data_IF_006480236935
#
_entry.id   IF_006480236935
#
_cell.length_a   1.000
_cell.length_b   1.000
_cell.length_c   1.000
_cell.angle_alpha   90.00
_cell.angle_beta   90.00
_cell.angle_gamma   90.00
#
_symmetry.space_group_name_H-M   'P 1'
#
loop_
_entity.id
_entity.type
_entity.pdbx_description
1 polymer ?
#
# COMPACT_ATOMS: atom_id res chain seq x y z
N UNK A 1 -2.01 -18.82 6.36
CA UNK A 1 -1.02 -19.49 5.69
C UNK A 1 -1.78 -19.15 3.96
N UNK A 2 -1.66 -18.32 3.00
CA UNK A 2 -2.07 -17.93 2.26
C UNK A 2 -1.98 -18.98 1.09
N UNK A 3 -3.06 -19.69 0.63
CA UNK A 3 -3.55 -20.93 -0.76
C UNK A 3 -2.78 -19.97 -1.67
N UNK A 4 -1.38 -20.34 -2.06
CA UNK A 4 -0.58 -19.62 -3.54
C UNK A 4 -0.79 -20.46 -4.85
N UNK A 5 -2.20 -21.57 -4.71
CA UNK A 5 -2.24 -22.58 -5.60
C UNK A 5 -3.02 -22.15 -6.53
N UNK A 6 -4.38 -21.08 -6.40
CA UNK A 6 -5.34 -20.98 -6.97
C UNK A 6 -4.71 -20.03 -8.11
N UNK A 7 -3.87 -19.31 -7.93
CA UNK A 7 -2.98 -18.14 -8.91
C UNK A 7 -1.53 -18.79 -10.01
N UNK A 8 -1.47 -19.73 -10.09
CA UNK A 8 -0.23 -20.27 -10.91
C UNK A 8 -0.67 -20.35 -12.52
N UNK A 9 0.31 -19.85 -13.10
CA UNK A 9 -0.04 -19.88 -14.55
C UNK A 9 0.01 -18.73 -15.63
N UNK A 10 -0.52 -17.48 -15.35
CA UNK A 10 -0.92 -16.77 -16.05
C UNK A 10 -0.88 -15.14 -15.34
N UNK A 11 -0.08 -14.39 -15.68
CA UNK A 11 0.34 -12.91 -15.28
C UNK A 11 -1.20 -11.61 -15.51
N UNK A 12 -1.28 -12.55 -17.01
CA UNK A 12 -2.52 -11.65 -17.41
C UNK A 12 -4.10 -12.58 -16.92
N UNK A 13 -4.48 -11.96 -15.55
CA UNK A 13 -4.97 -12.25 -14.77
C UNK A 13 -6.87 -11.52 -15.57
N UNK A 14 -6.93 -10.73 -16.61
CA UNK A 14 -8.17 -9.96 -16.67
C UNK A 14 -9.35 -10.54 -16.99
N UNK A 15 -9.52 -12.22 -16.93
CA UNK A 15 -10.59 -12.93 -17.07
C UNK A 15 -10.71 -13.48 -16.10
N UNK A 16 -9.73 -13.27 -14.71
CA UNK A 16 -9.96 -13.89 -13.30
C UNK A 16 -11.42 -13.63 -12.08
N UNK A 17 -12.37 -14.16 -12.43
CA UNK A 17 -13.94 -14.27 -11.19
C UNK A 17 -13.79 -14.04 -10.11
N UNK A 18 -12.20 -14.80 -9.68
CA UNK A 18 -11.76 -15.14 -8.10
C UNK A 18 -12.52 -16.38 -7.71
N UNK A 19 -11.75 -16.57 -6.29
CA UNK A 19 -12.61 -17.63 -6.03
C UNK A 19 -12.51 -17.02 -4.12
N UNK A 20 -13.51 -17.98 -3.62
CA UNK A 20 -13.31 -17.68 -2.08
C UNK A 20 -12.37 -17.80 -1.34
N UNK A 21 -11.12 -18.43 -1.50
CA UNK A 21 -9.85 -18.48 -1.45
C UNK A 21 -9.01 -16.82 -1.99
N UNK A 22 -9.50 -16.15 -2.51
CA UNK A 22 -8.78 -14.70 -2.93
C UNK A 22 -8.43 -13.58 -1.43
N UNK A 23 -7.63 -12.99 -1.36
CA UNK A 23 -7.55 -12.04 -0.68
C UNK A 23 -8.96 -10.79 -1.10
N UNK A 24 -8.82 -10.02 -0.06
CA UNK A 24 -9.57 -8.94 -0.01
C UNK A 24 -9.58 -8.09 -2.01
N UNK A 25 -8.25 -8.36 -2.64
CA UNK A 25 -8.16 -7.74 -3.52
C UNK A 25 -6.94 -9.43 -4.00
N UNK A 26 -6.93 -9.11 -5.68
CA UNK A 26 -5.95 -9.58 -6.36
C UNK A 26 -4.54 -9.19 -5.78
N UNK A 27 -4.03 -10.25 -5.53
CA UNK A 27 -2.47 -9.36 -5.24
C UNK A 27 -1.37 -9.09 -6.66
N UNK A 28 -1.91 -9.85 -7.64
CA UNK A 28 -1.49 -9.65 -9.01
C UNK A 28 -1.72 -8.11 -9.86
N UNK A 29 -0.78 -7.62 -10.18
CA UNK A 29 -1.08 -6.55 -11.39
C UNK A 29 -0.05 -6.49 -11.92
N UNK A 30 -0.14 -5.42 -13.01
CA UNK A 30 1.02 -5.01 -14.14
C UNK A 30 1.04 -2.98 -13.92
N UNK A 31 2.33 -2.77 -13.84
CA UNK A 31 2.53 -1.96 -13.84
C UNK A 31 2.50 -0.53 -15.23
N UNK A 32 2.36 0.16 -15.13
CA UNK A 32 2.42 1.49 -16.34
C UNK A 32 3.23 0.97 -17.60
N UNK A 33 4.73 0.26 -17.07
CA UNK A 33 5.47 -0.43 -18.06
C UNK A 33 5.44 -1.23 -18.50
N UNK A 34 4.21 -2.44 -18.26
CA UNK A 34 3.73 -3.34 -18.27
C UNK A 34 4.61 -4.77 -17.71
N UNK A 35 5.39 -3.85 -16.95
CA UNK A 35 6.08 -5.20 -15.70
C UNK A 35 5.27 -5.88 -14.62
N UNK A 36 4.70 -7.50 -14.61
CA UNK A 36 3.97 -8.10 -13.65
C UNK A 36 4.65 -7.58 -12.28
N UNK A 37 3.69 -7.56 -11.15
CA UNK A 37 4.04 -7.20 -9.99
C UNK A 37 2.96 -8.14 -9.26
N UNK A 38 3.85 -8.10 -7.89
CA UNK A 38 3.28 -9.24 -6.85
C UNK A 38 2.93 -7.90 -5.57
N UNK A 39 1.75 -8.03 -4.69
CA UNK A 39 1.38 -7.61 -3.63
C UNK A 39 1.03 -8.09 -2.99
N UNK A 40 1.76 -8.73 -2.14
CA UNK A 40 1.89 -9.33 -0.95
C UNK A 40 1.79 -9.09 0.28
N UNK A 41 1.36 -9.85 1.59
CA UNK A 41 1.17 -9.55 3.17
C UNK A 41 3.07 -9.58 3.28
N UNK A 42 3.52 -8.80 4.02
CA UNK A 42 4.74 -8.84 4.46
C UNK A 42 5.07 -10.03 5.20
N UNK A 43 5.92 -10.61 4.87
CA UNK A 43 6.94 -11.91 5.67
C UNK A 43 8.01 -11.36 6.29
N UNK A 44 8.95 -12.66 7.13
CA UNK A 44 10.04 -11.85 8.21
C UNK A 44 11.13 -12.37 7.15
N UNK A 45 10.86 -13.31 5.74
CA UNK A 45 11.78 -13.06 4.77
C UNK A 45 12.00 -11.94 4.04
N UNK A 46 10.88 -11.02 3.54
CA UNK A 46 11.00 -9.96 3.43
C UNK A 46 11.79 -8.96 4.00
N UNK A 47 12.07 -8.63 5.18
CA UNK A 47 12.38 -7.89 6.40
C UNK A 47 13.91 -7.35 5.70
N UNK A 48 15.22 -8.22 5.62
CA UNK A 48 16.12 -7.85 4.59
C UNK A 48 16.03 -6.94 3.55
N UNK A 49 14.90 -7.34 2.04
CA UNK A 49 15.09 -6.76 0.88
C UNK A 49 13.87 -5.50 1.28
N UNK A 50 13.13 -5.28 2.38
CA UNK A 50 12.34 -4.07 2.76
C UNK A 50 13.07 -2.81 3.46
N UNK A 51 14.13 -3.49 4.33
CA UNK A 51 14.79 -2.48 4.66
C UNK A 51 16.02 -1.86 3.84
N UNK A 52 16.65 -2.70 2.62
CA UNK A 52 17.29 -2.13 1.14
C UNK A 52 16.41 -1.40 0.50
N UNK A 53 15.54 -1.24 0.27
CA UNK A 53 14.46 -0.74 -0.60
C UNK A 53 14.54 0.40 0.41
N UNK A 54 13.98 0.89 1.77
CA UNK A 54 14.74 1.87 2.52
C UNK A 54 15.81 2.42 2.51
N UNK A 55 16.88 1.92 2.49
CA UNK A 55 18.27 2.76 1.77
C UNK A 55 18.41 3.34 0.53
N UNK A 56 17.73 3.46 -0.39
CA UNK A 56 17.31 3.89 -1.21
C UNK A 56 16.77 5.28 -1.15
N UNK A 57 15.93 5.52 -0.28
CA UNK A 57 15.45 6.90 -0.34
C UNK A 57 16.00 7.97 0.21
N UNK A 58 16.48 9.09 -0.68
CA UNK A 58 17.11 10.12 -0.02
C UNK A 58 16.68 11.27 1.19
N UNK A 59 17.25 12.24 1.54
CA UNK A 59 16.75 12.87 2.34
C UNK A 59 15.49 13.81 1.69
N UNK A 60 15.37 14.07 0.34
CA UNK A 60 14.11 14.41 -0.34
C UNK A 60 13.13 13.62 -0.38
N UNK A 61 13.35 12.43 -0.52
CA UNK A 61 12.47 11.08 -0.62
C UNK A 61 11.55 10.97 0.58
N UNK A 62 12.00 11.79 1.88
CA UNK A 62 11.20 11.09 2.96
C UNK A 62 10.31 12.48 3.20
N UNK A 63 8.75 11.65 3.96
CA UNK A 63 8.17 12.53 4.15
C UNK A 63 7.86 12.79 5.84
N UNK A 64 7.81 13.49 6.33
CA UNK A 64 7.90 13.57 7.99
C UNK A 64 9.03 13.21 8.57
N UNK A 65 9.82 13.12 7.99
CA UNK A 65 11.07 12.33 8.42
C UNK A 65 10.71 10.80 8.81
N UNK A 66 9.75 10.34 7.92
CA UNK A 66 9.79 9.05 7.22
C UNK A 66 10.32 8.91 5.67
N UNK A 67 10.42 6.99 5.50
CA UNK A 67 11.15 6.16 6.80
C UNK A 67 12.22 7.11 7.30
N UNK A 68 12.66 6.81 8.42
CA UNK A 68 14.02 7.38 9.33
C UNK A 68 15.35 7.15 8.71
N UNK A 69 15.71 8.34 8.91
CA UNK A 69 17.01 8.31 8.12
C UNK A 69 18.13 6.90 8.77
N UNK A 70 18.42 6.27 9.38
CA UNK A 70 19.47 5.36 9.65
C UNK A 70 18.63 4.07 9.33
N UNK A 71 19.13 2.97 9.02
CA UNK A 71 18.90 1.83 8.71
C UNK A 71 18.79 0.87 10.42
N UNK A 72 19.02 1.06 11.49
CA UNK A 72 18.85 0.70 12.50
C UNK A 72 17.23 1.42 12.93
N UNK A 73 17.22 3.05 12.45
CA UNK A 73 15.99 3.45 13.10
C UNK A 73 14.78 3.00 12.29
N UNK A 74 15.31 2.85 11.24
CA UNK A 74 14.17 1.97 9.66
C UNK A 74 13.75 0.66 10.54
N UNK A 75 14.50 -0.47 10.81
CA UNK A 75 14.41 -1.64 11.21
C UNK A 75 13.56 -1.37 12.79
N UNK A 76 14.04 -0.26 13.65
CA UNK A 76 13.09 -0.65 14.61
C UNK A 76 11.46 0.37 14.69
N UNK A 77 11.48 1.57 13.08
CA UNK A 77 9.89 1.64 12.93
C UNK A 77 9.51 0.55 12.08
N UNK A 78 10.18 -0.18 11.31
CA UNK A 78 9.12 -1.26 10.66
C UNK A 78 8.95 -2.69 11.88
N UNK A 79 9.94 -2.96 12.74
CA UNK A 79 9.16 -4.00 13.73
C UNK A 79 8.20 -3.66 14.43
N UNK A 80 7.84 -1.81 14.83
CA UNK A 80 5.93 -1.45 15.17
C UNK A 80 5.04 -1.56 14.49
N UNK A 81 5.61 -1.34 12.83
CA UNK A 81 4.19 -1.58 12.34
C UNK A 81 3.73 -3.04 11.96
N UNK A 82 5.14 -3.30 12.07
CA UNK A 82 4.70 -5.54 11.84
C UNK A 82 3.94 -5.63 12.34
N UNK A 83 4.38 -5.31 14.00
CA UNK A 83 3.95 -5.84 15.32
C UNK A 83 2.62 -5.24 15.54
N UNK A 84 1.86 -4.50 14.94
CA UNK A 84 0.50 -3.25 15.45
C UNK A 84 -0.43 -3.29 14.14
N UNK A 85 0.08 -3.76 13.51
CA UNK A 85 -0.29 -3.36 11.65
C UNK A 85 -0.27 -4.52 10.88
N UNK A 86 -1.31 -4.27 9.62
CA UNK A 86 -1.33 -5.19 8.23
C UNK A 86 0.12 -4.41 7.59
N UNK A 87 0.96 -5.23 6.77
CA UNK A 87 1.96 -4.31 5.88
C UNK A 87 2.04 -5.47 4.86
N UNK A 88 1.74 -4.20 3.86
CA UNK A 88 1.80 -5.35 2.67
C UNK A 88 3.27 -4.83 1.41
N UNK A 89 3.90 -5.82 0.92
CA UNK A 89 4.99 -5.45 0.17
C UNK A 89 4.52 -5.81 -1.38
N UNK A 90 5.31 -4.97 -2.55
CA UNK A 90 5.32 -5.33 -3.38
C UNK A 90 6.91 -5.63 -4.02
N UNK A 91 6.55 -7.06 -4.42
CA UNK A 91 7.44 -7.85 -5.34
C UNK A 91 7.72 -7.60 -6.93
N UNK A 92 8.56 -7.00 -7.01
CA UNK A 92 9.16 -7.16 -8.52
C UNK A 92 10.87 -6.82 -8.71
N UNK A 93 11.01 -7.84 -9.69
CA UNK A 93 12.86 -8.44 -10.29
C UNK A 93 13.44 -8.67 -9.44
N UNK A 94 12.93 -9.43 -8.01
CA UNK A 94 14.01 -10.21 -7.07
C UNK A 94 14.04 -9.32 -5.75
N UNK A 95 13.46 -7.94 -6.10
CA UNK A 95 12.82 -6.97 -4.91
C UNK A 95 12.24 -6.64 -4.61
N UNK A 96 11.94 -5.87 -3.34
CA UNK A 96 10.83 -5.02 -2.99
C UNK A 96 10.89 -3.64 -3.14
N UNK A 97 9.98 -3.15 -4.03
CA UNK A 97 9.66 -1.98 -5.13
C UNK A 97 8.48 -0.96 -4.72
N UNK A 98 8.07 -1.69 -3.17
CA UNK A 98 6.84 -0.83 -2.64
C UNK A 98 6.31 -1.20 -1.42
N UNK A 99 6.04 -0.59 -0.25
CA UNK A 99 5.41 -0.79 0.99
C UNK A 99 4.34 -0.47 1.22
N UNK A 100 3.21 -0.96 1.62
CA UNK A 100 2.21 -0.03 2.73
C UNK A 100 1.86 -0.79 3.99
N UNK A 101 2.15 0.26 5.04
CA UNK A 101 1.66 -0.32 6.14
C UNK A 101 0.40 0.50 7.22
N UNK A 102 -0.43 -0.50 7.39
CA UNK A 102 -2.05 0.12 8.17
C UNK A 102 -1.88 -0.10 9.46
N UNK A 103 -1.68 1.07 10.37
CA UNK A 103 -1.34 1.07 11.97
C UNK A 103 -2.24 2.09 12.67
N UNK A 104 -3.00 1.15 13.73
CA UNK A 104 -3.36 -0.32 14.04
C UNK A 104 -4.09 -0.48 13.25
N UNK A 105 -4.86 -1.75 13.11
CA UNK A 105 -5.07 -2.38 12.76
C UNK A 105 -7.19 -2.46 13.81
N UNK A 106 -6.44 -2.76 14.81
CA UNK A 106 -7.58 -2.19 15.46
C UNK A 106 -8.17 -1.17 15.92
N UNK A 107 -7.83 -0.02 15.34
CA UNK A 107 -8.57 1.51 15.28
C UNK A 107 -9.65 1.13 14.28
N UNK A 108 -10.85 1.46 14.45
CA UNK A 108 -12.15 1.75 13.40
C UNK A 108 -11.42 3.09 11.82
N UNK A 109 -10.14 3.37 12.05
CA UNK A 109 -9.70 4.72 11.39
C UNK A 109 -8.55 4.37 11.70
N UNK A 110 -8.10 3.40 11.11
CA UNK A 110 -6.10 2.85 11.18
C UNK A 110 -5.94 4.18 10.46
N UNK A 111 -4.70 4.17 10.03
CA UNK A 111 -3.50 5.18 9.46
C UNK A 111 -2.59 4.09 9.11
N UNK A 112 -2.68 4.89 7.69
CA UNK A 112 -1.32 4.00 6.27
C UNK A 112 -0.31 4.85 6.26
N UNK A 113 0.60 4.40 5.96
CA UNK A 113 2.39 4.87 5.23
C UNK A 113 2.27 4.12 3.98
N UNK A 114 2.48 4.94 2.88
CA UNK A 114 3.23 4.06 1.81
C UNK A 114 3.99 4.65 1.24
N UNK A 115 4.88 4.28 0.70
CA UNK A 115 6.47 4.00 0.21
C UNK A 115 6.61 3.40 -1.42
N UNK A 116 7.35 3.86 -1.93
CA UNK A 116 7.14 3.31 -3.53
C UNK A 116 9.05 3.51 -3.54
N UNK A 117 9.65 2.61 -4.04
CA UNK A 117 11.02 2.85 -4.71
C UNK A 117 11.38 3.96 -5.45
N UNK A 118 12.35 5.13 -5.64
CA UNK A 118 12.65 5.88 -5.79
C UNK A 118 12.59 5.47 -7.56
N UNK A 119 13.49 4.83 -7.93
CA UNK A 119 13.55 4.50 -9.46
C UNK A 119 12.15 3.57 -9.94
N UNK A 120 11.09 3.31 -9.30
CA UNK A 120 9.59 2.87 -9.40
C UNK A 120 8.65 3.50 -9.65
N UNK A 121 9.02 4.74 -9.23
CA UNK A 121 7.94 5.94 -8.96
C UNK A 121 7.13 6.55 -10.50
N UNK A 122 6.10 6.75 -10.11
CA UNK A 122 5.75 7.14 -11.40
C UNK A 122 4.56 6.00 -12.15
N UNK A 123 5.15 5.17 -11.86
CA UNK A 123 4.55 3.22 -12.63
C UNK A 123 3.11 2.66 -11.76
N UNK A 124 2.32 3.16 -11.18
CA UNK A 124 0.81 2.99 -10.50
C UNK A 124 0.97 2.27 -9.43
N UNK A 125 2.47 1.87 -8.53
CA UNK A 125 2.25 1.23 -7.87
C UNK A 125 1.94 1.86 -6.63
N UNK A 126 2.30 3.10 -6.46
CA UNK A 126 1.59 3.37 -5.16
C UNK A 126 0.02 3.92 -5.29
N UNK A 127 -0.48 3.94 -6.48
CA UNK A 127 -2.13 3.54 -6.34
C UNK A 127 -2.61 2.13 -6.15
N UNK A 128 -1.76 1.26 -6.59
CA UNK A 128 -2.17 0.04 -6.34
C UNK A 128 -1.90 -0.59 -4.92
N UNK A 129 -1.06 -0.54 -4.30
CA UNK A 129 -0.89 -0.37 -2.84
C UNK A 129 -2.40 0.28 -1.66
N UNK A 130 -2.38 1.89 -2.32
CA UNK A 130 -3.46 2.06 -1.66
C UNK A 130 -4.83 1.02 -1.92
N UNK A 131 -4.76 1.01 -3.04
CA UNK A 131 -6.52 -0.05 -3.51
C UNK A 131 -6.28 -1.09 -2.41
N UNK A 132 -4.92 -2.08 -2.72
CA UNK A 132 -4.83 -3.17 -1.27
C UNK A 132 -5.56 -2.66 0.09
N UNK A 133 -4.64 -1.01 0.25
CA UNK A 133 -4.81 -0.98 1.34
C UNK A 133 -6.18 -0.60 2.25
N UNK A 134 -7.35 0.00 1.15
CA UNK A 134 -8.42 0.21 1.20
C UNK A 134 -9.53 -1.42 0.98
N UNK A 135 -9.08 -2.37 0.59
CA UNK A 135 -9.62 -3.68 0.06
C UNK A 135 -9.71 -4.13 1.36
N UNK A 136 -8.87 -4.27 2.16
CA UNK A 136 -7.92 -5.27 3.07
C UNK A 136 -8.64 -4.54 4.80
N UNK A 137 -8.93 -3.18 4.65
CA UNK A 137 -9.75 -2.37 5.76
C UNK A 137 -11.09 -2.49 5.59
N UNK A 138 -11.26 -2.56 4.66
CA UNK A 138 -12.99 -2.31 4.52
C UNK A 138 -13.47 -4.17 4.54
N UNK A 139 -12.41 -5.04 4.22
CA UNK A 139 -12.99 -6.31 4.66
C UNK A 139 -12.84 -6.74 5.77
N UNK A 140 -11.77 -6.01 6.67
CA UNK A 140 -12.01 -6.37 8.32
C UNK A 140 -13.02 -5.16 8.71
N UNK A 141 -13.68 -4.58 8.41
CA UNK A 141 -14.82 -4.10 8.59
C UNK A 141 -14.55 -2.69 9.30
N UNK A 142 -13.67 -1.64 9.01
CA UNK A 142 -13.25 -0.48 9.63
C UNK A 142 -14.43 0.49 8.68
N UNK A 143 -14.35 1.47 9.60
CA UNK A 143 -15.18 2.73 9.25
C UNK A 143 -14.51 3.76 8.28
N UNK A 144 -13.25 4.23 8.50
CA UNK A 144 -12.69 4.57 7.61
C UNK A 144 -11.20 4.62 7.34
N UNK A 145 -10.06 5.12 6.47
CA UNK A 145 -8.82 5.10 6.29
C UNK A 145 -8.39 6.45 6.29
N UNK A 146 -6.90 6.44 7.73
CA UNK A 146 -6.11 8.00 7.18
C UNK A 146 -4.93 8.00 6.75
N UNK A 147 -4.28 9.02 6.33
CA UNK A 147 -2.94 9.38 6.22
C UNK A 147 -2.72 10.68 6.60
N UNK A 148 -1.65 10.97 6.90
CA UNK A 148 -1.07 12.63 6.69
C UNK A 148 0.01 12.46 5.62
N UNK A 149 -0.03 13.21 4.88
CA UNK A 149 0.98 13.84 3.84
C UNK A 149 1.12 15.89 4.01
N UNK A 150 2.65 15.70 3.44
CA UNK A 150 3.33 17.29 3.51
C UNK A 150 2.20 18.06 2.28
N UNK A 151 2.13 19.37 2.80
CA UNK A 151 0.82 20.14 1.55
C UNK A 151 1.69 20.57 0.49
N UNK A 152 3.27 20.30 0.56
CA UNK A 152 3.97 20.73 -0.79
C UNK A 152 4.21 19.40 -1.87
N UNK A 153 3.78 18.10 -1.31
CA UNK A 153 4.18 17.01 -2.05
C UNK A 153 2.60 16.63 -2.97
N UNK A 154 2.62 17.34 -3.99
CA UNK A 154 1.93 17.65 -5.38
C UNK A 154 1.40 16.63 -5.99
N UNK A 155 2.29 15.37 -6.25
CA UNK A 155 2.15 13.96 -6.75
C UNK A 155 1.26 12.90 -5.68
N UNK A 156 1.75 12.86 -4.73
CA UNK A 156 0.92 12.13 -3.59
C UNK A 156 -0.69 12.87 -3.59
N UNK A 157 -0.62 14.01 -2.92
CA UNK A 157 -1.95 14.73 -2.72
C UNK A 157 -2.75 14.09 -4.02
N UNK A 158 -2.63 14.54 -5.64
CA UNK A 158 -3.19 14.42 -6.52
C UNK A 158 -3.30 12.34 -6.50
N UNK A 159 -2.82 11.89 -6.20
CA UNK A 159 -3.00 10.45 -5.91
C UNK A 159 -4.12 10.22 -4.87
N UNK A 160 -4.18 10.82 -3.69
CA UNK A 160 -4.90 10.67 -2.77
C UNK A 160 -6.60 10.99 -3.04
N UNK A 161 -6.14 12.36 -3.24
CA UNK A 161 -7.42 13.01 -4.15
C UNK A 161 -8.38 12.22 -5.36
N UNK A 162 -7.92 11.82 -6.15
CA UNK A 162 -8.14 11.00 -7.13
C UNK A 162 -9.01 9.57 -6.63
N UNK A 163 -8.55 8.96 -5.89
CA UNK A 163 -8.86 7.59 -4.91
C UNK A 163 -10.11 7.89 -3.85
N UNK A 164 -9.92 9.10 -3.80
CA UNK A 164 -10.99 9.24 -3.33
C UNK A 164 -11.02 10.23 -1.39
N UNK A 165 -10.12 10.28 -1.24
CA UNK A 165 -9.52 11.02 0.20
C UNK A 165 -10.06 12.26 -0.05
N UNK A 166 -10.60 12.39 1.22
CA UNK A 166 -10.59 14.31 1.50
C UNK A 166 -9.89 14.96 2.85
N UNK A 167 -9.56 15.99 2.71
CA UNK A 167 -8.85 17.00 3.81
C UNK A 167 -9.39 17.12 5.16
N UNK A 168 -9.53 16.87 6.11
CA UNK A 168 -10.19 16.71 7.17
C UNK A 168 -9.40 17.53 8.07
N UNK A 169 -8.04 17.43 8.36
CA UNK A 169 -7.34 18.42 9.15
C UNK A 169 -6.02 19.50 8.31
N UNK A 170 -5.68 20.51 8.50
CA UNK A 170 -4.73 20.93 7.66
C UNK A 170 -3.93 22.42 9.04
N UNK A 171 -2.86 21.38 9.30
CA UNK A 171 -1.73 22.49 9.84
C UNK A 171 -0.90 23.23 9.01
N UNK A 172 0.57 23.96 9.55
CA UNK A 172 1.40 24.57 8.63
C UNK A 172 1.64 23.92 7.36
N UNK A 173 2.33 22.34 7.75
CA UNK A 173 3.00 22.05 6.87
C UNK A 173 2.23 20.67 6.20
N UNK A 174 1.13 19.98 7.25
CA UNK A 174 0.46 19.08 6.60
C UNK A 174 -0.89 18.86 6.29
N UNK A 175 -1.17 17.73 5.76
CA UNK A 175 -2.70 17.89 6.21
C UNK A 175 -3.18 16.32 6.26
N UNK A 176 -3.82 15.87 6.60
CA UNK A 176 -4.43 14.55 7.70
C UNK A 176 -5.98 14.82 6.21
N UNK A 177 -5.91 13.44 5.87
CA UNK A 177 -6.69 12.87 4.59
C UNK A 177 -7.05 11.70 5.33
N UNK A 178 -9.10 11.88 5.05
CA UNK A 178 -9.36 10.19 5.27
C UNK A 178 -10.46 10.08 4.30
N UNK A 179 -10.08 8.60 3.94
CA UNK A 179 -11.52 8.06 3.31
C UNK A 179 -12.27 7.38 3.50
N UNK A 180 -13.57 7.76 4.16
CA UNK A 180 -14.71 6.61 4.17
C UNK A 180 -15.00 5.29 3.51
N UNK A 181 -15.10 4.34 4.11
CA UNK A 181 -15.12 2.98 3.89
C UNK A 181 -16.68 2.91 3.41
N UNK A 182 -17.36 3.86 3.88
CA UNK A 182 -18.67 3.21 3.31
C UNK A 182 -19.11 4.49 1.55
N UNK A 183 -17.82 4.43 1.02
CA UNK A 183 -17.73 4.74 -0.54
C UNK A 183 -17.60 3.84 -1.36
N UNK A 184 -18.16 4.08 -2.76
CA UNK A 184 -18.26 3.05 -3.49
C UNK A 184 -16.83 2.36 -4.04
N UNK A 185 -15.89 3.13 -3.76
CA UNK A 185 -14.48 2.61 -3.95
C UNK A 185 -13.95 1.65 -2.90
N UNK A 186 -14.56 1.67 -2.11
CA UNK A 186 -14.10 0.17 -1.21
C UNK A 186 -14.78 -1.20 -1.55
N UNK A 187 -15.86 -1.07 -2.21
CA UNK A 187 -16.81 -2.25 -3.03
C UNK A 187 -15.35 -2.50 -4.17
N UNK A 188 -15.47 -1.77 -4.92
CA UNK A 188 -14.74 -1.50 -6.45
C UNK A 188 -13.35 -2.23 -6.55
N UNK A 189 -12.74 -1.65 -5.76
CA UNK A 189 -11.12 -2.70 -5.14
C UNK A 189 -11.04 -4.10 -5.17
N UNK A 190 -12.00 -4.33 -4.35
CA UNK A 190 -12.67 -6.00 -3.93
C UNK A 190 -12.97 -6.82 -5.37
N UNK A 191 -13.52 -6.14 -6.11
CA UNK A 191 -14.03 -6.71 -7.59
C UNK A 191 -12.86 -7.47 -7.93
N UNK A 192 -13.40 -8.79 -8.49
CA UNK A 192 -11.88 -9.43 -9.04
C UNK A 192 -11.62 -8.62 -10.63
N UNK A 193 -10.72 -9.31 -11.07
CA UNK A 193 -10.05 -8.86 -12.19
C UNK A 193 -11.16 -8.24 -13.44
N UNK A 194 -11.84 -9.73 -13.50
CA UNK A 194 -12.87 -10.04 -14.41
C UNK A 194 -13.66 -8.61 -14.42
N UNK A 195 -14.56 -7.81 -13.22
CA UNK A 195 -15.03 -7.23 -13.33
C UNK A 195 -14.75 -5.70 -13.09
N UNK A 196 -13.20 -5.44 -13.39
CA UNK A 196 -12.99 -4.12 -13.16
C UNK A 196 -12.48 -3.04 -14.27
#
# INVERSE_FOLDING_TARGET
>A
MWIMGACEGYWTNNHCEGTPECPPRCPRFTDKRGTPLLALPFEDGDRAALLDMYDQFSQYDRAQGLPPQTRERTAQWLDRLVARGLNIVVHGDGSIVGHVGIVPMSSETPELVVFVHPDWQGRGIGTELMKQAIAHVSAAGREALRLEVMNDNRTALAVYENIGFDVIERTFNELEMQLPLSLPIAEEVQLPPASR
#
